data_IF_434610239002
#
_entry.id   IF_434610239002
#
_cell.length_a   1.000
_cell.length_b   1.000
_cell.length_c   1.000
_cell.angle_alpha   90.00
_cell.angle_beta   90.00
_cell.angle_gamma   90.00
#
_symmetry.space_group_name_H-M   'P 1'
#
loop_
_entity.id
_entity.type
_entity.pdbx_description
1 polymer ?
#
# COMPACT_ATOMS: atom_id res chain seq x y z
N UNK A 1 -3.78 -16.48 -33.80
CA UNK A 1 -3.01 -16.37 -32.39
C UNK A 1 -1.57 -15.76 -32.27
N UNK A 2 -1.27 -14.31 -31.93
CA UNK A 2 -0.06 -13.95 -31.88
C UNK A 2 0.85 -14.50 -31.44
N UNK A 3 2.24 -15.02 -32.15
CA UNK A 3 3.15 -15.98 -31.53
C UNK A 3 4.31 -14.84 -30.88
N UNK A 4 4.89 -15.14 -29.87
CA UNK A 4 5.50 -14.14 -28.82
C UNK A 4 6.66 -14.93 -29.08
N UNK A 5 8.03 -14.24 -29.67
CA UNK A 5 9.65 -15.00 -29.39
C UNK A 5 9.80 -13.82 -28.36
N UNK A 6 10.13 -14.34 -27.81
CA UNK A 6 11.35 -13.46 -26.79
C UNK A 6 12.69 -14.53 -26.74
N UNK A 7 13.25 -13.18 -27.01
CA UNK A 7 14.86 -12.98 -26.84
C UNK A 7 15.20 -13.17 -25.80
N UNK A 8 15.97 -14.33 -25.28
CA UNK A 8 16.37 -13.86 -24.07
C UNK A 8 18.19 -14.17 -24.55
N UNK A 9 18.87 -13.41 -23.94
CA UNK A 9 20.73 -13.50 -23.81
C UNK A 9 21.00 -14.50 -23.19
N UNK A 10 22.26 -14.75 -22.79
CA UNK A 10 22.90 -15.88 -21.99
C UNK A 10 23.08 -15.24 -20.71
N UNK A 11 23.56 -13.90 -20.87
CA UNK A 11 24.08 -13.14 -19.41
C UNK A 11 22.45 -13.38 -18.63
N UNK A 12 20.85 -12.77 -19.43
CA UNK A 12 20.14 -12.49 -18.83
C UNK A 12 19.31 -14.31 -18.42
N UNK A 13 19.92 -15.22 -18.97
CA UNK A 13 19.39 -16.57 -18.72
C UNK A 13 20.25 -17.30 -17.76
N UNK A 14 21.55 -16.77 -17.47
CA UNK A 14 22.18 -17.05 -16.33
C UNK A 14 22.06 -16.24 -15.20
N UNK A 15 20.92 -14.72 -15.04
CA UNK A 15 21.13 -13.89 -14.40
C UNK A 15 19.29 -14.87 -13.73
N UNK A 16 19.07 -15.29 -14.13
CA UNK A 16 17.76 -16.02 -14.12
C UNK A 16 18.06 -17.38 -12.92
N UNK A 17 19.14 -17.87 -12.87
CA UNK A 17 19.77 -18.66 -12.51
C UNK A 17 20.93 -18.34 -11.15
N UNK A 18 21.26 -17.46 -10.91
CA UNK A 18 22.03 -16.88 -10.14
C UNK A 18 21.28 -16.37 -8.80
N UNK A 19 21.88 -15.97 -7.94
CA UNK A 19 21.45 -15.46 -6.42
C UNK A 19 20.04 -14.12 -6.60
N UNK A 20 20.65 -13.66 -7.62
CA UNK A 20 19.79 -12.22 -8.03
C UNK A 20 18.49 -12.18 -8.70
N UNK A 21 17.44 -13.36 -8.59
CA UNK A 21 16.88 -14.28 -9.24
C UNK A 21 15.77 -13.14 -9.65
N UNK A 22 15.24 -12.22 -8.36
CA UNK A 22 13.98 -11.92 -8.38
C UNK A 22 14.03 -10.54 -9.86
N UNK A 23 15.16 -10.11 -9.33
CA UNK A 23 15.17 -8.87 -10.74
C UNK A 23 15.49 -9.33 -11.98
N UNK A 24 15.74 -10.38 -12.30
CA UNK A 24 15.83 -11.15 -13.30
C UNK A 24 14.21 -11.45 -14.12
N UNK A 25 13.88 -11.80 -12.98
CA UNK A 25 12.04 -12.32 -13.45
C UNK A 25 11.26 -11.07 -13.80
N UNK A 26 11.37 -9.70 -13.10
CA UNK A 26 11.11 -8.79 -13.21
C UNK A 26 11.02 -8.15 -14.18
N UNK A 27 12.40 -8.03 -14.58
CA UNK A 27 13.17 -7.98 -16.31
C UNK A 27 12.23 -8.29 -17.25
N UNK A 28 12.36 -10.16 -17.18
CA UNK A 28 11.87 -10.33 -17.99
C UNK A 28 9.82 -10.39 -18.08
N UNK A 29 9.61 -10.32 -17.01
CA UNK A 29 8.16 -10.35 -17.03
C UNK A 29 7.81 -8.64 -17.79
N UNK A 30 8.38 -7.85 -17.10
CA UNK A 30 8.27 -6.64 -18.02
C UNK A 30 8.52 -5.93 -19.49
N UNK A 31 9.16 -6.86 -19.71
CA UNK A 31 9.74 -6.96 -21.25
C UNK A 31 8.55 -7.96 -22.20
N UNK A 32 8.43 -9.33 -21.57
CA UNK A 32 7.54 -9.67 -22.07
C UNK A 32 5.90 -9.71 -21.79
N UNK A 33 5.32 -8.19 -20.83
CA UNK A 33 3.97 -7.70 -21.36
C UNK A 33 4.38 -6.45 -22.02
N UNK A 34 5.51 -6.21 -22.08
CA UNK A 34 5.42 -4.65 -23.07
C UNK A 34 5.68 -5.52 -24.94
N UNK A 35 6.30 -6.72 -24.64
CA UNK A 35 5.58 -7.17 -26.11
C UNK A 35 4.58 -7.68 -26.43
N UNK A 36 3.62 -8.14 -25.67
CA UNK A 36 2.09 -8.18 -25.31
C UNK A 36 1.62 -7.02 -26.16
N UNK A 37 1.86 -6.18 -25.06
CA UNK A 37 1.45 -4.52 -25.77
C UNK A 37 0.94 -4.60 -26.52
N UNK A 38 2.34 -4.61 -27.67
CA UNK A 38 2.56 -3.84 -28.92
C UNK A 38 1.94 -4.78 -29.70
N UNK A 39 1.76 -6.02 -29.54
CA UNK A 39 1.44 -7.08 -30.59
C UNK A 39 0.01 -7.08 -30.51
N UNK A 40 -0.61 -6.88 -29.15
CA UNK A 40 -2.31 -6.36 -29.40
C UNK A 40 -2.52 -5.39 -29.71
N UNK A 41 -2.00 -3.80 -30.19
CA UNK A 41 -1.98 -2.84 -30.35
C UNK A 41 -1.92 -2.78 -31.83
N UNK A 42 -0.83 -4.01 -32.31
CA UNK A 42 -0.87 -4.34 -33.77
C UNK A 42 -2.20 -5.04 -34.47
N UNK A 43 -2.42 -5.88 -33.93
CA UNK A 43 -3.91 -6.34 -34.08
C UNK A 43 -4.84 -5.69 -33.81
N UNK A 44 -5.40 -4.89 -32.85
CA UNK A 44 -6.31 -3.99 -33.35
C UNK A 44 -6.09 -2.97 -34.09
N UNK A 45 -4.72 -2.31 -34.23
CA UNK A 45 -5.19 -1.72 -35.92
C UNK A 45 -5.15 -2.13 -37.20
N UNK A 46 -4.62 -3.49 -37.17
CA UNK A 46 -4.77 -4.49 -38.09
C UNK A 46 -3.07 -4.00 -38.83
N UNK A 47 -2.22 -3.03 -39.20
CA UNK A 47 -0.90 -3.01 -39.92
C UNK A 47 0.01 -2.55 -38.78
N UNK A 48 1.04 -3.38 -39.33
CA UNK A 48 2.16 -3.14 -38.74
C UNK A 48 2.72 -1.76 -38.70
N UNK A 49 3.96 -1.25 -38.13
CA UNK A 49 4.10 0.11 -37.54
C UNK A 49 5.06 0.79 -39.27
N UNK A 50 4.48 1.70 -39.45
CA UNK A 50 5.16 2.11 -40.63
C UNK A 50 4.53 1.24 -42.15
N UNK A 51 3.79 0.59 -42.02
CA UNK A 51 3.19 -0.45 -42.82
C UNK A 51 1.83 0.60 -43.34
N UNK A 52 1.82 0.57 -44.90
CA UNK A 52 1.48 0.87 -45.70
C UNK A 52 -0.27 0.10 -45.99
N UNK A 53 -1.41 0.37 -45.42
CA UNK A 53 -2.39 -0.67 -45.71
C UNK A 53 -4.04 -0.03 -45.50
N UNK A 54 -4.62 -0.36 -46.45
CA UNK A 54 -6.27 0.30 -46.31
C UNK A 54 -7.04 -0.14 -45.16
N UNK A 55 -6.54 -1.39 -44.40
CA UNK A 55 -7.30 -2.14 -43.60
C UNK A 55 -7.02 -1.31 -42.19
N UNK A 56 -6.53 -0.25 -42.15
CA UNK A 56 -5.81 0.27 -40.68
C UNK A 56 -7.71 1.13 -40.30
N UNK A 57 -7.41 0.84 -38.81
CA UNK A 57 -8.33 0.98 -38.38
C UNK A 57 -8.18 2.11 -37.69
N UNK A 58 -7.08 2.76 -37.06
CA UNK A 58 -6.54 3.85 -36.30
C UNK A 58 -5.21 4.32 -36.38
N UNK A 59 -4.92 4.97 -35.80
CA UNK A 59 -2.99 5.21 -36.25
C UNK A 59 -2.85 5.65 -34.54
N UNK A 60 -1.19 4.82 -34.28
CA UNK A 60 -0.51 5.08 -32.90
C UNK A 60 -0.20 6.58 -32.64
N UNK A 61 -0.50 7.07 -31.40
CA UNK A 61 -0.11 7.85 -30.82
C UNK A 61 0.89 8.26 -29.66
N UNK A 62 1.84 7.33 -29.77
CA UNK A 62 2.64 7.47 -28.81
C UNK A 62 2.69 6.43 -27.96
N UNK A 63 2.82 6.59 -26.72
CA UNK A 63 3.16 5.62 -25.42
C UNK A 63 2.98 6.26 -23.97
N UNK A 64 2.28 5.59 -23.10
CA UNK A 64 2.43 6.20 -21.99
C UNK A 64 2.96 5.23 -21.21
N UNK A 65 3.67 5.52 -20.01
CA UNK A 65 4.33 5.06 -19.05
C UNK A 65 3.27 4.52 -17.74
N UNK A 66 2.93 3.54 -17.48
CA UNK A 66 2.31 2.95 -16.38
C UNK A 66 3.18 1.76 -15.40
N UNK A 67 3.17 2.36 -14.18
CA UNK A 67 3.65 1.67 -13.13
C UNK A 67 2.30 0.17 -12.71
N UNK A 68 2.99 -1.19 -12.66
CA UNK A 68 1.92 -2.63 -12.60
C UNK A 68 3.13 -2.86 -11.32
N UNK A 69 2.30 -2.92 -10.27
CA UNK A 69 2.97 -3.77 -8.78
C UNK A 69 2.36 -5.69 -9.29
N UNK A 70 3.21 -6.28 -9.11
CA UNK A 70 3.14 -7.85 -9.76
C UNK A 70 3.41 -8.02 -8.14
N UNK A 71 3.85 -9.77 -8.08
CA UNK A 71 4.02 -10.93 -7.23
C UNK A 71 5.70 -10.39 -7.10
N UNK A 72 6.07 -10.12 -8.14
CA UNK A 72 7.77 -10.02 -8.17
C UNK A 72 8.40 -8.90 -8.23
N UNK A 73 7.43 -7.84 -8.05
CA UNK A 73 7.77 -6.17 -7.38
C UNK A 73 7.15 -5.89 -8.47
N UNK A 74 7.27 -4.12 -8.29
CA UNK A 74 6.93 -3.18 -9.51
C UNK A 74 7.74 -3.24 -10.51
N UNK A 75 6.82 -3.03 -12.16
CA UNK A 75 6.98 -3.49 -13.22
C UNK A 75 6.51 -2.16 -13.69
N UNK A 76 7.50 -1.48 -14.63
CA UNK A 76 6.95 -0.06 -15.72
C UNK A 76 6.82 -0.64 -17.04
N UNK A 77 5.04 -0.27 -17.82
CA UNK A 77 4.94 -0.90 -18.33
C UNK A 77 4.55 0.31 -20.01
N UNK A 78 5.06 0.52 -20.91
CA UNK A 78 4.77 0.63 -22.34
C UNK A 78 4.38 0.73 -22.44
N UNK A 79 2.11 1.55 -22.44
CA UNK A 79 1.25 1.67 -22.68
C UNK A 79 1.39 2.09 -24.06
N UNK A 80 0.77 1.34 -25.32
CA UNK A 80 0.71 2.24 -26.47
C UNK A 80 -0.61 2.96 -26.01
N UNK A 81 -1.04 4.15 -27.15
CA UNK A 81 -1.89 4.94 -27.22
C UNK A 81 -1.99 4.95 -28.78
N UNK A 82 -3.87 4.75 -28.63
CA UNK A 82 -4.17 5.39 -30.52
C UNK A 82 -4.57 6.45 -30.43
N UNK A 83 -5.06 7.19 -31.77
CA UNK A 83 -5.21 8.25 -31.48
C UNK A 83 -6.80 8.73 -31.48
N UNK A 84 -7.95 8.19 -32.13
CA UNK A 84 -9.37 8.54 -32.10
C UNK A 84 -9.65 7.63 -30.61
N UNK A 85 -9.13 6.30 -30.81
CA UNK A 85 -10.02 5.08 -29.87
C UNK A 85 -8.84 4.88 -28.79
N UNK A 86 -9.24 4.83 -27.29
CA UNK A 86 -8.43 4.09 -26.22
C UNK A 86 -8.15 2.56 -26.83
N UNK A 87 -6.79 2.79 -26.45
CA UNK A 87 -5.89 1.43 -26.53
C UNK A 87 -6.61 -0.03 -25.28
N UNK A 88 -7.08 -0.78 -25.96
CA UNK A 88 -7.39 -1.96 -24.80
C UNK A 88 -6.46 -3.05 -24.60
N UNK A 89 -6.59 -3.70 -23.34
CA UNK A 89 -6.12 -4.59 -23.41
C UNK A 89 -6.32 -5.64 -22.38
N UNK A 90 -6.40 -7.34 -22.40
CA UNK A 90 -6.18 -8.26 -21.81
C UNK A 90 -5.43 -8.24 -20.30
N UNK A 91 -4.12 -7.30 -20.25
CA UNK A 91 -3.64 -7.80 -19.40
C UNK A 91 -3.72 -7.48 -17.84
N UNK A 92 -4.45 -6.34 -18.06
CA UNK A 92 -4.53 -5.45 -17.05
C UNK A 92 -6.34 -4.74 -17.14
N UNK A 93 -7.11 -4.61 -15.96
CA UNK A 93 -7.99 -3.70 -16.01
C UNK A 93 -7.99 -2.13 -16.11
N UNK A 94 -8.77 -1.41 -16.80
CA UNK A 94 -8.78 0.05 -16.84
C UNK A 94 -8.17 0.26 -15.10
N UNK A 95 -7.58 1.39 -14.90
CA UNK A 95 -7.22 1.70 -13.50
C UNK A 95 -6.95 0.62 -12.55
N UNK A 96 -6.51 -0.48 -12.85
CA UNK A 96 -5.85 -1.25 -12.22
C UNK A 96 -4.23 -1.04 -11.69
N UNK A 97 -4.22 -0.96 -10.62
CA UNK A 97 -2.39 -0.78 -10.00
C UNK A 97 -1.54 -2.15 -9.93
N UNK A 98 -2.59 -2.85 -10.17
CA UNK A 98 -2.23 -4.17 -9.22
C UNK A 98 -2.38 -5.60 -10.21
N UNK A 99 -1.57 -6.28 -10.32
CA UNK A 99 -1.64 -7.72 -10.14
C UNK A 99 -3.07 -8.06 -9.93
N UNK A 100 -3.73 -9.26 -10.36
CA UNK A 100 -5.25 -9.89 -9.51
C UNK A 100 -4.79 -10.56 -8.94
N UNK A 101 -3.55 -11.75 -9.65
CA UNK A 101 -3.26 -12.37 -8.59
C UNK A 101 -2.36 -11.98 -7.23
N UNK A 102 -2.19 -10.70 -7.13
CA UNK A 102 -1.40 -10.08 -5.82
C UNK A 102 -2.79 -9.17 -5.01
N UNK A 103 -3.52 -8.75 -5.50
CA UNK A 103 -5.12 -8.42 -4.73
C UNK A 103 -5.36 -9.52 -4.53
N UNK A 104 -5.90 -10.78 -4.99
CA UNK A 104 -6.28 -12.22 -4.34
C UNK A 104 -5.57 -12.96 -3.22
N UNK A 105 -4.34 -12.49 -3.62
CA UNK A 105 -3.28 -13.38 -2.35
C UNK A 105 -3.48 -12.14 -0.78
N UNK A 106 -3.64 -11.17 -1.29
CA UNK A 106 -4.23 -10.03 -0.21
C UNK A 106 -5.46 -10.30 0.51
N UNK A 107 -6.38 -10.42 -0.22
CA UNK A 107 -7.69 -10.44 0.06
C UNK A 107 -7.84 -12.07 0.78
N UNK A 108 -7.04 -13.09 0.42
CA UNK A 108 -7.28 -14.51 0.99
C UNK A 108 -6.56 -14.50 2.66
N UNK A 109 -5.65 -13.88 2.76
CA UNK A 109 -4.58 -13.26 3.97
C UNK A 109 -5.51 -13.00 5.05
N UNK A 110 -5.81 -11.65 4.27
CA UNK A 110 -7.11 -10.91 5.10
C UNK A 110 -8.20 -12.22 5.55
N UNK A 111 -8.80 -12.82 5.01
CA UNK A 111 -9.69 -14.01 4.98
C UNK A 111 -9.19 -14.94 6.00
N UNK A 112 -7.98 -15.20 5.87
CA UNK A 112 -7.62 -16.23 6.80
C UNK A 112 -6.87 -15.95 8.09
N UNK A 113 -7.44 -14.15 8.65
CA UNK A 113 -7.13 -13.91 9.70
C UNK A 113 -5.35 -13.38 9.91
N UNK A 114 -4.80 -13.03 9.17
CA UNK A 114 -3.67 -12.79 8.76
C UNK A 114 -3.60 -11.26 9.21
N UNK A 115 -2.83 -10.74 10.42
CA UNK A 115 -2.72 -9.14 10.55
C UNK A 115 -2.72 -8.35 9.16
N UNK A 116 -3.29 -7.46 9.13
CA UNK A 116 -3.10 -6.57 7.94
C UNK A 116 -1.54 -5.99 7.65
N UNK A 117 -0.49 -5.74 9.07
CA UNK A 117 0.66 -5.23 9.42
C UNK A 117 1.49 -6.77 8.34
N UNK A 118 0.73 -8.13 8.73
CA UNK A 118 2.01 -9.02 7.81
C UNK A 118 1.86 -8.97 6.41
N UNK A 119 0.23 -8.77 5.82
CA UNK A 119 0.03 -9.05 4.62
C UNK A 119 0.34 -7.52 3.85
N UNK A 120 0.42 -6.04 4.57
CA UNK A 120 2.08 -4.83 3.96
C UNK A 120 3.18 -5.29 3.91
N UNK A 121 3.58 -6.38 4.62
CA UNK A 121 5.28 -6.36 4.44
C UNK A 121 5.38 -7.18 3.53
N UNK A 122 4.72 -7.85 2.74
CA UNK A 122 4.51 -8.97 1.51
C UNK A 122 4.40 -7.97 -0.02
N UNK A 123 3.43 -6.74 0.02
CA UNK A 123 2.79 -6.33 -0.85
C UNK A 123 3.72 -5.52 -1.63
N UNK A 124 4.31 -4.17 -1.00
CA UNK A 124 4.92 -3.23 -1.28
C UNK A 124 6.33 -3.01 -0.26
N UNK A 125 7.69 -3.73 -0.76
CA UNK A 125 9.05 -3.10 0.48
C UNK A 125 9.28 -1.79 -0.11
N UNK A 126 8.76 -1.05 -0.71
CA UNK A 126 9.52 0.46 -0.58
C UNK A 126 8.03 1.69 -0.20
N UNK A 127 7.22 0.26 1.13
CA UNK A 127 6.80 1.42 1.80
C UNK A 127 6.64 1.49 3.19
N UNK A 128 7.09 1.87 4.10
CA UNK A 128 7.56 1.64 4.93
C UNK A 128 5.56 1.39 5.94
N UNK A 129 6.00 0.45 6.54
CA UNK A 129 5.04 0.30 7.73
C UNK A 129 4.81 1.08 8.76
N UNK A 130 3.65 1.16 9.54
CA UNK A 130 3.44 2.14 10.32
C UNK A 130 2.02 1.27 11.64
N UNK A 131 2.76 1.48 12.56
CA UNK A 131 1.86 0.82 13.73
C UNK A 131 0.31 1.79 13.87
N UNK A 132 -0.26 1.72 13.67
CA UNK A 132 -1.50 2.28 15.22
C UNK A 132 -1.27 2.55 16.31
N UNK A 133 -1.22 3.75 16.61
CA UNK A 133 -0.71 4.05 18.33
C UNK A 133 -1.95 3.54 19.23
N UNK A 134 -3.26 3.84 18.78
CA UNK A 134 -4.12 3.71 19.64
C UNK A 134 -4.27 2.02 20.13
N UNK A 135 -4.24 0.98 18.66
CA UNK A 135 -3.85 -0.18 18.56
C UNK A 135 -3.16 -0.79 19.48
N UNK A 136 -1.63 0.33 19.16
CA UNK A 136 -0.68 -0.45 19.96
C UNK A 136 -0.34 0.06 21.31
N UNK A 137 -0.63 0.86 21.62
CA UNK A 137 -1.24 1.39 23.04
C UNK A 137 -2.46 0.84 24.03
N UNK A 138 -3.44 -0.17 23.52
CA UNK A 138 -4.29 -0.73 24.35
C UNK A 138 -3.32 -2.22 24.41
N UNK A 139 -2.90 -2.66 23.13
CA UNK A 139 -1.81 -3.88 23.25
C UNK A 139 -0.30 -4.48 24.21
N UNK A 140 -0.48 -3.10 24.97
CA UNK A 140 0.73 -2.65 25.72
C UNK A 140 -0.09 -2.93 27.02
N UNK A 141 -0.77 -1.92 27.15
CA UNK A 141 -2.03 -1.62 28.53
C UNK A 141 -2.62 -3.14 28.50
N UNK A 142 -3.02 -3.73 27.68
CA UNK A 142 -3.72 -4.82 27.70
C UNK A 142 -2.88 -5.99 28.60
N UNK A 143 -1.72 -5.50 28.24
CA UNK A 143 -0.28 -7.13 28.88
C UNK A 143 0.08 -6.55 30.35
N UNK A 144 -0.44 -5.36 30.61
CA UNK A 144 -0.25 -4.48 32.02
C UNK A 144 -1.08 -5.05 33.00
N UNK A 145 -1.35 -5.22 34.59
CA UNK A 145 -2.15 -5.34 35.67
C UNK A 145 -3.23 -4.01 35.64
N UNK A 146 -4.66 -4.26 35.62
CA UNK A 146 -5.46 -3.30 36.02
C UNK A 146 -5.10 -2.49 36.02
N UNK A 147 -4.77 -1.97 37.21
CA UNK A 147 -4.86 -1.09 38.56
C UNK A 147 -3.34 0.04 37.57
N UNK A 148 -2.49 -0.67 37.22
CA UNK A 148 -1.74 0.20 36.11
C UNK A 148 -1.71 1.20 34.66
N UNK A 149 -2.92 0.43 34.32
CA UNK A 149 -3.31 0.22 32.62
C UNK A 149 -3.77 1.77 33.36
N UNK A 150 -4.40 2.80 33.04
CA UNK A 150 -4.78 4.07 33.47
C UNK A 150 -3.54 4.37 33.19
N UNK A 151 -2.26 4.98 33.98
CA UNK A 151 -1.41 5.75 34.35
C UNK A 151 -0.48 5.53 32.32
N UNK A 152 -0.02 4.14 32.67
CA UNK A 152 -0.10 3.65 31.25
C UNK A 152 -0.10 3.82 29.77
N UNK A 153 -1.49 4.22 29.89
CA UNK A 153 -2.28 5.26 28.93
C UNK A 153 -1.94 6.61 29.05
N UNK A 154 -1.84 7.10 30.10
CA UNK A 154 -1.34 8.57 29.81
C UNK A 154 -0.08 8.89 29.56
N UNK A 155 0.91 7.81 30.09
CA UNK A 155 2.45 7.94 29.68
C UNK A 155 2.71 7.72 28.21
N UNK A 156 2.00 6.39 27.60
CA UNK A 156 1.82 6.53 26.05
C UNK A 156 1.59 7.49 25.49
N UNK A 157 0.40 7.94 25.96
CA UNK A 157 0.45 9.16 24.93
C UNK A 157 0.83 10.59 25.14
N UNK A 158 1.29 10.42 25.69
CA UNK A 158 2.46 11.88 26.38
C UNK A 158 3.81 11.74 25.18
N UNK A 159 4.33 10.06 25.16
CA UNK A 159 5.35 9.72 24.29
C UNK A 159 4.88 9.80 22.96
N UNK A 160 3.57 9.28 22.51
CA UNK A 160 3.54 9.60 20.84
C UNK A 160 2.82 11.21 21.07
N UNK A 161 3.01 12.22 21.84
CA UNK A 161 2.93 13.05 21.56
C UNK A 161 4.05 13.99 21.77
N UNK A 162 4.90 13.75 21.56
CA UNK A 162 6.07 14.11 21.95
C UNK A 162 6.55 15.20 20.28
N UNK A 163 7.38 16.32 20.86
CA UNK A 163 7.64 17.06 19.69
C UNK A 163 8.60 16.50 18.82
N UNK A 164 9.69 15.28 18.84
CA UNK A 164 11.45 15.09 18.70
C UNK A 164 10.92 13.71 18.62
N UNK A 165 11.64 12.73 17.98
CA UNK A 165 12.02 11.25 18.10
C UNK A 165 13.02 11.36 19.57
N UNK A 166 13.92 11.89 19.17
CA UNK A 166 14.69 11.60 20.53
C UNK A 166 13.95 11.81 22.12
N UNK A 167 12.83 12.89 21.75
CA UNK A 167 12.05 13.33 23.06
C UNK A 167 11.29 12.10 23.49
N UNK A 168 11.00 11.42 22.17
CA UNK A 168 10.23 10.01 22.78
C UNK A 168 10.69 9.21 22.77
N UNK A 169 11.66 8.72 22.40
CA UNK A 169 12.80 7.68 23.21
C UNK A 169 13.14 7.79 24.46
N UNK A 170 13.08 8.66 25.01
CA UNK A 170 13.84 9.20 26.57
C UNK A 170 12.22 9.27 27.82
N UNK A 171 11.39 8.92 26.84
CA UNK A 171 9.99 8.83 27.66
C UNK A 171 9.62 7.30 27.76
N UNK A 172 10.01 6.49 26.56
CA UNK A 172 9.83 5.17 26.06
C UNK A 172 10.96 4.56 27.64
N UNK A 173 12.14 4.95 27.93
CA UNK A 173 12.98 4.56 28.14
C UNK A 173 12.77 4.71 29.68
N UNK A 174 11.90 5.99 30.07
CA UNK A 174 11.46 6.11 31.67
C UNK A 174 10.45 5.28 31.46
N UNK A 175 9.31 5.42 30.72
CA UNK A 175 8.13 3.99 30.96
C UNK A 175 9.01 2.36 31.27
N UNK A 176 9.53 2.04 29.86
CA UNK A 176 10.49 0.94 30.63
C UNK A 176 11.07 0.73 31.63
N UNK A 177 11.83 1.76 32.44
CA UNK A 177 12.52 1.79 33.55
C UNK A 177 11.04 1.63 34.62
N UNK A 178 10.12 2.44 34.57
CA UNK A 178 9.13 2.60 35.55
C UNK A 178 8.30 1.29 36.01
N UNK A 179 8.13 0.43 35.16
CA UNK A 179 7.36 -1.01 34.77
C UNK A 179 7.87 -2.08 34.51
N UNK A 180 9.14 -2.53 34.52
CA UNK A 180 10.08 -3.81 34.10
C UNK A 180 9.43 -4.42 35.17
N UNK A 181 9.67 -4.39 36.69
CA UNK A 181 9.09 -4.87 37.50
C UNK A 181 7.93 -5.55 37.85
N UNK A 182 7.37 -4.72 37.02
CA UNK A 182 5.53 -4.97 37.23
C UNK A 182 5.06 -5.82 36.57
N UNK A 183 5.23 -5.16 34.90
CA UNK A 183 4.64 -5.38 33.71
C UNK A 183 5.45 -5.50 32.65
N UNK A 184 6.21 -6.35 32.90
CA UNK A 184 7.76 -6.91 31.49
C UNK A 184 7.10 -7.31 30.22
N UNK A 185 5.96 -8.33 30.23
CA UNK A 185 5.97 -8.62 28.91
C UNK A 185 4.82 -7.36 28.23
N UNK A 186 4.29 -6.10 28.91
CA UNK A 186 3.96 -5.07 28.19
C UNK A 186 5.42 -4.52 27.74
N UNK A 187 6.38 -3.92 28.30
CA UNK A 187 7.47 -3.37 28.49
C UNK A 187 8.12 -4.01 26.53
N UNK A 188 8.51 -5.58 27.04
CA UNK A 188 8.55 -5.98 25.82
C UNK A 188 7.71 -5.49 24.20
N UNK A 189 7.17 -5.84 24.99
CA UNK A 189 5.84 -5.12 23.74
C UNK A 189 5.55 -3.99 22.88
N UNK A 190 6.44 -2.58 24.19
CA UNK A 190 6.52 -1.30 23.99
C UNK A 190 7.77 -0.87 23.34
N UNK A 191 8.76 -1.58 23.14
CA UNK A 191 10.07 -2.20 23.16
C UNK A 191 10.60 -2.50 21.72
N UNK A 192 10.21 -3.50 21.25
CA UNK A 192 9.79 -4.36 20.23
C UNK A 192 8.74 -3.70 18.91
N UNK A 193 8.13 -2.82 19.92
CA UNK A 193 6.71 -2.13 18.64
C UNK A 193 7.32 -0.58 18.56
N UNK A 194 8.24 -0.25 19.17
CA UNK A 194 8.22 1.24 19.06
C UNK A 194 8.76 2.32 18.27
N UNK A 195 9.55 1.44 17.43
CA UNK A 195 10.25 2.06 16.33
C UNK A 195 9.47 2.31 15.26
N UNK A 196 8.31 0.94 14.82
CA UNK A 196 7.25 0.64 13.98
C UNK A 196 5.87 1.79 14.17
N UNK A 197 6.11 2.28 15.41
CA UNK A 197 4.85 3.15 15.88
C UNK A 197 5.06 4.78 15.75
N UNK A 198 6.27 4.81 15.77
CA UNK A 198 7.06 6.32 15.18
C UNK A 198 7.19 7.03 13.85
N UNK A 199 7.05 6.03 13.15
CA UNK A 199 7.64 6.42 11.90
C UNK A 199 6.75 7.65 11.32
N UNK A 200 5.63 7.74 11.86
CA UNK A 200 4.57 8.68 11.60
C UNK A 200 5.29 10.26 11.81
N UNK A 201 6.45 10.48 12.71
CA UNK A 201 7.27 11.39 12.65
C UNK A 201 7.76 12.05 11.47
N UNK A 202 8.37 11.17 10.65
CA UNK A 202 8.84 11.59 9.58
C UNK A 202 7.75 12.78 8.95
N UNK A 203 6.37 12.00 9.29
CA UNK A 203 5.56 12.92 7.89
C UNK A 203 5.60 14.38 8.84
N UNK A 204 5.14 16.06 8.12
CA UNK A 204 4.83 16.82 8.56
C UNK A 204 3.75 17.13 9.36
N UNK A 205 4.08 17.51 10.47
CA UNK A 205 3.11 17.92 11.58
C UNK A 205 1.62 18.20 11.83
N UNK A 206 0.98 18.26 10.56
CA UNK A 206 0.07 18.75 10.23
C UNK A 206 -1.03 17.45 9.69
N UNK A 207 -0.35 16.12 9.14
CA UNK A 207 -0.15 15.07 8.66
C UNK A 207 -0.67 13.85 10.18
N UNK A 208 0.59 14.27 10.75
CA UNK A 208 0.77 12.91 11.65
C UNK A 208 -0.50 12.78 12.64
N UNK A 209 -1.51 13.72 12.80
CA UNK A 209 -2.84 13.73 13.07
C UNK A 209 -3.93 12.68 12.37
N UNK A 210 -3.23 12.61 11.32
CA UNK A 210 -4.31 11.63 10.46
C UNK A 210 -4.17 10.06 10.47
N UNK A 211 -2.37 10.18 10.66
CA UNK A 211 -1.88 8.74 10.06
C UNK A 211 -1.42 8.16 11.47
N UNK A 212 -1.60 8.39 12.93
CA UNK A 212 -0.85 7.87 13.76
C UNK A 212 -2.46 7.39 14.36
N UNK A 213 -3.47 7.23 13.63
CA UNK A 213 -4.33 6.02 14.26
C UNK A 213 -5.58 6.11 12.86
N UNK A 214 -6.04 4.63 12.87
CA UNK A 214 -7.11 4.17 11.74
C UNK A 214 -8.71 4.75 12.01
N UNK A 215 -8.26 5.35 12.94
CA UNK A 215 -9.67 6.18 13.49
C UNK A 215 -10.87 6.39 12.08
N UNK A 216 -10.53 7.26 11.12
CA UNK A 216 -11.28 7.15 9.83
C UNK A 216 -11.70 6.60 8.83
N UNK A 217 -10.41 4.87 8.97
CA UNK A 217 -10.88 3.81 8.48
C UNK A 217 -12.34 3.61 9.14
N UNK A 218 -11.41 3.02 10.31
CA UNK A 218 -12.74 2.35 11.72
C UNK A 218 -14.23 3.03 11.70
N UNK A 219 -14.12 4.18 11.35
CA UNK A 219 -15.31 4.95 11.29
C UNK A 219 -16.44 4.83 9.65
N UNK A 220 -15.38 5.25 8.82
CA UNK A 220 -15.74 4.41 7.28
C UNK A 220 -16.59 2.64 7.46
N UNK A 221 -15.60 1.85 8.15
CA UNK A 221 -16.01 0.61 8.47
C UNK A 221 -17.55 0.16 9.34
N UNK A 222 -17.83 1.43 10.41
CA UNK A 222 -18.61 1.17 11.63
C UNK A 222 -19.94 1.74 10.78
N UNK A 223 -19.61 2.53 9.62
CA UNK A 223 -20.87 2.97 8.79
C UNK A 223 -21.31 1.92 8.15
N UNK A 224 -20.60 1.42 7.10
CA UNK A 224 -20.42 0.21 5.69
C UNK A 224 -21.41 -1.16 7.21
N UNK A 225 -21.17 -1.44 7.77
CA UNK A 225 -21.46 -2.71 9.15
C UNK A 225 -23.06 -2.08 9.94
N UNK A 226 -23.49 -0.50 9.85
CA UNK A 226 -24.35 -0.11 10.13
C UNK A 226 -25.27 -0.55 9.21
N UNK A 227 -24.83 -0.22 8.10
CA UNK A 227 -25.93 -0.33 6.72
C UNK A 227 -26.27 -1.49 6.48
N UNK A 228 -24.82 -2.51 6.35
CA UNK A 228 -25.39 -3.94 6.30
C UNK A 228 -26.04 -4.79 7.68
N UNK A 229 -25.86 -4.39 8.53
CA UNK A 229 -26.52 -5.21 9.61
C UNK A 229 -28.14 -4.85 9.63
N UNK A 230 -28.75 -4.13 8.80
CA UNK A 230 -30.25 -3.81 8.74
C UNK A 230 -30.74 -4.95 8.04
N UNK A 231 -29.84 -5.45 6.64
CA UNK A 231 -30.72 -5.94 5.86
C UNK A 231 -30.11 -7.57 6.02
N UNK A 232 -29.35 -7.78 6.90
CA UNK A 232 -28.69 -9.27 7.61
C UNK A 232 -28.34 -10.03 6.16
N UNK A 233 -28.71 -10.21 5.51
CA UNK A 233 -29.20 -11.67 4.18
C UNK A 233 -29.27 -10.79 2.70
N UNK A 234 -27.94 -10.75 2.52
CA UNK A 234 -28.26 -10.21 1.16
C UNK A 234 -28.44 -11.35 -0.55
N UNK A 235 -29.40 -10.94 -1.47
CA UNK A 235 -29.34 -11.59 -2.16
C UNK A 235 -29.05 -12.02 -3.23
N UNK A 236 -27.83 -11.42 -3.58
CA UNK A 236 -26.41 -11.56 -4.04
C UNK A 236 -25.61 -10.28 -4.45
N UNK A 237 -24.13 -11.06 -4.78
CA UNK A 237 -22.99 -9.89 -4.47
C UNK A 237 -23.04 -8.61 -5.27
N UNK A 238 -23.77 -8.46 -6.25
CA UNK A 238 -23.89 -7.26 -6.71
C UNK A 238 -25.23 -5.96 -5.43
N UNK A 239 -25.81 -6.95 -5.11
CA UNK A 239 -26.93 -6.16 -3.98
C UNK A 239 -26.05 -5.49 -3.38
N UNK A 240 -25.05 -6.49 -2.39
CA UNK A 240 -23.92 -5.56 -1.65
C UNK A 240 -23.39 -4.59 -2.21
N UNK A 241 -22.59 -5.06 -2.84
CA UNK A 241 -21.77 -3.81 -3.79
C UNK A 241 -22.54 -2.46 -3.71
N UNK A 242 -23.69 -3.05 -4.34
CA UNK A 242 -24.23 -1.24 -4.88
C UNK A 242 -24.90 -0.50 -3.52
N UNK A 243 -25.33 -1.41 -2.26
CA UNK A 243 -25.32 -0.42 -1.09
C UNK A 243 -24.00 0.39 -0.73
N UNK A 244 -23.35 -1.04 -0.57
CA UNK A 244 -21.61 -0.35 0.11
C UNK A 244 -20.89 0.78 -1.24
N UNK A 245 -21.27 0.82 -2.61
CA UNK A 245 -21.11 1.96 -3.49
C UNK A 245 -21.64 3.36 -2.93
N UNK A 246 -23.33 2.78 -2.48
CA UNK A 246 -24.13 4.00 -2.22
C UNK A 246 -23.86 4.89 -0.81
N UNK A 247 -23.20 3.93 0.11
CA UNK A 247 -22.94 4.37 1.44
C UNK A 247 -21.76 5.27 1.54
N UNK A 248 -20.76 5.05 0.26
CA UNK A 248 -19.21 5.85 0.27
C UNK A 248 -19.49 6.85 -0.84
N UNK A 249 -20.47 7.01 -2.07
CA UNK A 249 -20.56 7.99 -2.09
C UNK A 249 -21.47 8.87 -1.21
N UNK A 250 -22.58 8.73 -0.83
CA UNK A 250 -22.61 9.65 0.55
C UNK A 250 -21.97 10.26 1.08
N UNK A 251 -20.87 9.59 1.85
CA UNK A 251 -20.09 9.64 2.83
C UNK A 251 -18.94 10.49 2.06
N UNK A 252 -19.13 10.19 0.91
CA UNK A 252 -17.84 11.04 -0.09
C UNK A 252 -18.23 12.54 -0.16
N UNK A 253 -19.75 12.44 -0.34
CA UNK A 253 -20.25 14.28 -0.50
C UNK A 253 -20.43 14.72 0.75
N UNK A 254 -20.73 14.08 1.95
CA UNK A 254 -20.53 14.44 3.38
C UNK A 254 -19.25 15.30 3.30
N UNK A 255 -18.15 14.13 2.70
CA UNK A 255 -16.97 14.77 3.19
C UNK A 255 -16.15 15.57 2.31
N UNK A 256 -16.77 15.88 1.52
CA UNK A 256 -16.33 16.87 0.12
C UNK A 256 -16.54 18.73 0.79
N UNK A 257 -17.73 18.86 1.93
CA UNK A 257 -17.97 20.04 2.58
C UNK A 257 -17.46 20.76 3.26
N UNK A 258 -16.23 19.19 4.16
CA UNK A 258 -15.73 19.73 5.69
C UNK A 258 -14.38 20.13 4.72
N UNK A 259 -13.32 20.72 5.86
CA UNK A 259 -12.19 21.05 5.84
C UNK A 259 -11.35 20.42 5.39
N UNK A 260 -10.60 20.41 4.49
CA UNK A 260 -9.71 19.52 3.90
C UNK A 260 -9.08 18.84 5.07
N UNK A 261 -8.95 17.67 4.86
CA UNK A 261 -8.03 16.75 5.92
C UNK A 261 -6.49 16.76 5.47
N UNK A 262 -6.13 17.17 4.99
CA UNK A 262 -4.42 18.05 4.50
C UNK A 262 -4.72 19.02 3.67
N UNK A 263 -4.34 20.15 4.07
CA UNK A 263 -3.80 21.31 3.48
C UNK A 263 -2.88 21.61 2.69
N UNK A 264 -2.89 22.77 1.24
CA UNK A 264 -2.22 22.47 0.52
C UNK A 264 -0.73 23.16 0.70
N UNK A 265 -0.28 23.52 1.98
CA UNK A 265 0.96 24.12 2.38
C UNK A 265 1.26 22.76 3.34
N UNK A 266 0.50 21.84 3.55
CA UNK A 266 1.33 20.74 4.35
C UNK A 266 1.41 19.76 3.26
N UNK A 267 1.12 19.70 2.17
CA UNK A 267 0.97 18.91 1.12
C UNK A 267 2.33 19.30 0.09
N UNK A 268 2.32 20.32 0.08
CA UNK A 268 3.69 21.11 -0.53
C UNK A 268 4.93 20.64 0.52
N UNK A 269 4.55 20.70 1.71
CA UNK A 269 5.69 20.44 2.63
C UNK A 269 6.40 18.97 2.39
N UNK A 270 5.54 17.89 2.00
CA UNK A 270 5.66 16.83 2.07
C UNK A 270 6.07 16.66 0.53
N UNK A 271 6.21 17.14 -0.35
CA UNK A 271 6.67 16.65 -1.56
C UNK A 271 8.47 17.60 -1.76
N UNK A 272 8.05 18.83 -1.61
CA UNK A 272 9.29 19.74 -1.35
C UNK A 272 10.55 19.33 -0.13
N UNK A 273 10.03 18.32 0.65
CA UNK A 273 11.54 17.66 1.41
C UNK A 273 11.78 16.27 0.97
N UNK A 274 13.05 15.76 2.04
CA UNK A 274 13.64 14.53 1.78
C UNK A 274 12.51 13.71 2.16
N UNK A 275 11.64 13.65 2.72
CA UNK A 275 10.72 12.89 3.91
C UNK A 275 10.60 11.57 2.48
N UNK A 276 10.46 11.81 1.25
CA UNK A 276 10.37 10.59 0.39
C UNK A 276 11.28 9.88 0.71
N UNK A 277 13.00 10.12 0.69
CA UNK A 277 13.61 9.15 0.89
C UNK A 277 14.01 8.55 2.29
N UNK A 278 13.62 9.20 3.07
CA UNK A 278 13.67 8.67 4.48
C UNK A 278 12.66 8.12 4.51
N UNK A 279 11.87 7.74 4.34
CA UNK A 279 10.26 6.46 4.50
C UNK A 279 11.14 5.37 3.38
N UNK A 280 11.91 5.86 2.43
CA UNK A 280 12.43 4.23 1.65
C UNK A 280 13.41 3.76 2.33
N UNK A 281 14.14 4.64 2.99
CA UNK A 281 15.61 4.06 4.22
C UNK A 281 15.01 3.38 5.29
N UNK A 282 13.56 3.64 6.18
CA UNK A 282 13.21 3.25 7.01
C UNK A 282 12.23 2.01 6.30
N UNK A 283 11.79 1.91 5.46
CA UNK A 283 11.03 0.88 4.47
C UNK A 283 12.03 -0.15 4.46
N UNK A 284 13.58 -0.20 4.24
CA UNK A 284 14.73 -1.20 3.94
C UNK A 284 15.57 -2.01 4.78
N UNK A 285 14.62 -0.42 6.20
CA UNK A 285 15.94 -1.03 7.43
C UNK A 285 14.75 -1.94 8.05
N UNK A 286 13.10 -1.61 8.02
CA UNK A 286 12.49 -2.50 8.24
C UNK A 286 12.37 -3.87 7.62
N UNK A 287 12.83 -3.99 6.33
CA UNK A 287 13.15 -5.33 5.59
C UNK A 287 14.09 -6.11 6.43
N UNK A 288 14.83 -5.62 6.70
CA UNK A 288 16.17 -5.80 7.50
C UNK A 288 15.91 -6.56 8.34
N UNK A 289 15.19 -5.91 9.12
CA UNK A 289 14.30 -6.71 10.98
C UNK A 289 13.55 -8.01 10.51
N UNK A 290 12.70 -8.34 8.93
CA UNK A 290 12.67 -9.60 8.68
C UNK A 290 13.40 -10.47 8.58
N UNK A 291 14.66 -10.74 8.73
CA UNK A 291 15.18 -11.64 7.56
C UNK A 291 16.13 -11.66 8.75
N UNK A 292 16.52 -10.79 9.96
CA UNK A 292 16.88 -11.85 11.22
C UNK A 292 15.85 -12.65 12.05
#
# INVERSE_FOLDING_TARGET
MAQLNITLNQEEILQLLSENRDDAFKALLQNCLNSVLKAESTEQLKPDRYERSDDRTDSRNGSRERKLNTRIGRITLTVPRHRNQPFKTMIFENYSRSEAALVAGMAEMVVNGVSTRKVSKVVDPSVPWQRCQFHFSKNIADKAPKKYQSGLRTELTEMFNAKTEDEAVKIKDRIISDYSDVAEAAMQCLDEGFESSMTVMHLPSGMRKYYRTSNHIERINKELKRRSRVIGIFPNERSLIRLMGSALMELNEAYAVRKAAFSKATYQQLISSDIRSELKVIADNQRGMLVA
#
